data_IF_625242709231
#
_entry.id   IF_625242709231
#
_cell.length_a   1.000
_cell.length_b   1.000
_cell.length_c   1.000
_cell.angle_alpha   90.00
_cell.angle_beta   90.00
_cell.angle_gamma   90.00
#
_symmetry.space_group_name_H-M   'P 1'
#
loop_
_entity.id
_entity.type
_entity.pdbx_description
1 polymer ?
#
# COMPACT_ATOMS: atom_id res chain seq x y z
N UNK A 1 -14.92 -24.85 10.72
CA UNK A 1 -13.49 -24.12 10.38
C UNK A 1 -13.42 -23.50 9.18
N UNK A 2 -13.30 -22.12 9.54
CA UNK A 2 -12.76 -21.48 8.50
C UNK A 2 -11.41 -21.80 7.87
N UNK A 3 -11.53 -21.88 6.84
CA UNK A 3 -10.30 -21.87 5.39
C UNK A 3 -9.95 -20.56 5.30
N UNK A 4 -8.88 -20.12 5.23
CA UNK A 4 -8.25 -18.38 4.68
C UNK A 4 -7.38 -18.84 3.51
N UNK A 5 -7.36 -18.84 2.28
CA UNK A 5 -6.29 -18.65 1.51
C UNK A 5 -5.81 -17.49 1.42
N UNK A 6 -4.06 -17.55 1.91
CA UNK A 6 -2.95 -16.64 1.80
C UNK A 6 -1.67 -16.21 1.25
N UNK A 7 -2.14 -15.61 -0.35
CA UNK A 7 -1.04 -15.40 -0.86
C UNK A 7 0.59 -14.70 -0.33
N UNK A 8 1.42 -15.57 -0.29
CA UNK A 8 2.74 -14.95 0.34
C UNK A 8 3.52 -14.69 -0.24
N UNK A 9 3.83 -13.42 -0.30
CA UNK A 9 4.93 -12.54 -1.61
C UNK A 9 6.35 -12.49 -1.03
N UNK A 10 6.95 -12.73 -0.40
CA UNK A 10 8.00 -12.69 -0.05
C UNK A 10 9.03 -11.35 -0.37
N UNK A 11 8.97 -11.44 -1.65
CA UNK A 11 9.62 -10.69 -2.00
C UNK A 11 11.22 -10.16 -1.96
N UNK A 12 12.10 -9.51 -2.02
CA UNK A 12 13.28 -9.22 -1.79
C UNK A 12 14.60 -8.79 -0.64
N UNK A 13 15.34 -8.85 -0.62
CA UNK A 13 16.13 -8.56 0.44
C UNK A 13 15.85 -9.51 1.60
N UNK A 14 15.78 -8.82 2.57
CA UNK A 14 15.07 -9.03 4.10
C UNK A 14 13.65 -9.78 4.29
N UNK A 15 13.00 -9.85 2.77
CA UNK A 15 11.82 -9.81 2.95
C UNK A 15 11.10 -11.65 3.23
N UNK A 16 12.54 -12.52 3.00
CA UNK A 16 11.97 -13.69 3.23
C UNK A 16 12.05 -13.85 4.82
N UNK A 17 13.37 -13.48 5.37
CA UNK A 17 13.34 -13.85 6.62
C UNK A 17 12.45 -13.61 7.53
N UNK A 18 11.70 -12.18 7.11
CA UNK A 18 10.51 -11.38 8.06
C UNK A 18 9.41 -12.29 7.99
N UNK A 19 9.15 -12.63 6.66
CA UNK A 19 7.91 -13.61 6.03
C UNK A 19 7.91 -14.78 6.56
N UNK A 20 9.31 -16.07 7.21
CA UNK A 20 9.39 -17.43 7.49
C UNK A 20 8.87 -16.46 9.28
N UNK A 21 9.40 -15.87 9.85
CA UNK A 21 9.06 -15.27 11.36
C UNK A 21 7.47 -14.92 10.99
N UNK A 22 6.20 -14.39 10.27
CA UNK A 22 5.16 -14.27 9.99
C UNK A 22 4.22 -15.38 9.88
N UNK A 23 4.88 -16.29 9.22
CA UNK A 23 4.37 -17.77 8.59
C UNK A 23 4.11 -18.64 10.62
N UNK A 24 5.14 -18.10 11.41
CA UNK A 24 5.44 -19.24 12.23
C UNK A 24 3.97 -18.59 13.47
N UNK A 25 4.07 -16.93 13.22
CA UNK A 25 2.89 -16.18 13.99
C UNK A 25 1.45 -16.83 13.61
N UNK A 26 1.48 -16.66 12.29
CA UNK A 26 -0.28 -17.53 11.55
C UNK A 26 -0.16 -18.89 12.16
N UNK A 27 1.16 -20.08 12.15
CA UNK A 27 0.81 -21.26 12.62
C UNK A 27 0.58 -21.04 14.12
N UNK A 28 0.98 -20.08 14.67
CA UNK A 28 0.65 -20.45 16.25
C UNK A 28 -1.37 -19.80 16.41
N UNK A 29 -1.45 -18.84 15.49
CA UNK A 29 -2.60 -18.50 15.26
C UNK A 29 -3.56 -19.45 15.40
N UNK A 30 -3.38 -20.21 14.27
CA UNK A 30 -4.32 -21.36 13.98
C UNK A 30 -4.15 -22.39 14.71
N UNK A 31 -3.36 -22.76 15.96
CA UNK A 31 -3.14 -23.43 16.89
C UNK A 31 -4.09 -23.19 17.91
N UNK A 32 -4.39 -21.72 18.02
CA UNK A 32 -4.93 -21.08 19.04
C UNK A 32 -6.84 -21.01 19.05
N UNK A 33 -6.81 -21.27 18.00
CA UNK A 33 -8.33 -20.08 16.96
C UNK A 33 -9.01 -21.43 16.04
N UNK A 34 -10.11 -21.74 16.18
CA UNK A 34 -10.49 -22.60 14.86
C UNK A 34 -10.56 -21.92 13.79
N UNK A 35 -9.35 -21.77 13.17
CA UNK A 35 -9.18 -20.80 11.68
C UNK A 35 -7.93 -21.74 11.32
N UNK A 36 -7.82 -21.97 10.07
CA UNK A 36 -7.33 -23.09 9.21
C UNK A 36 -6.30 -21.84 7.99
N UNK A 37 -5.10 -21.59 7.91
CA UNK A 37 -4.59 -20.84 6.92
C UNK A 37 -4.00 -21.78 6.04
N UNK A 38 -4.44 -21.80 4.36
CA UNK A 38 -3.44 -22.13 3.35
C UNK A 38 -2.75 -21.12 2.93
N UNK A 39 -1.54 -21.71 3.06
CA UNK A 39 -0.30 -20.22 2.56
C UNK A 39 -0.07 -20.81 1.55
N UNK A 40 -0.10 -19.65 0.29
CA UNK A 40 0.73 -20.25 -0.90
C UNK A 40 1.87 -19.03 -1.43
N UNK A 41 2.54 -19.73 -1.07
CA UNK A 41 4.00 -19.23 -1.55
C UNK A 41 4.08 -18.58 -3.13
N UNK A 42 4.35 -17.30 -3.57
CA UNK A 42 4.52 -16.84 -5.08
C UNK A 42 5.72 -15.72 -5.06
N UNK A 43 6.02 -15.93 -6.24
CA UNK A 43 7.28 -15.38 -6.59
C UNK A 43 6.91 -13.72 -6.44
N UNK A 44 7.68 -12.70 -6.05
CA UNK A 44 7.59 -11.35 -6.67
C UNK A 44 8.69 -10.58 -6.17
N UNK A 45 8.95 -9.17 -6.88
CA UNK A 45 9.65 -8.10 -7.04
C UNK A 45 11.00 -8.49 -7.89
N UNK A 46 12.12 -8.43 -7.83
CA UNK A 46 13.11 -8.50 -8.47
C UNK A 46 13.87 -9.88 -8.57
N UNK A 47 13.95 -10.70 -7.54
CA UNK A 47 13.61 -12.70 -7.46
C UNK A 47 13.15 -12.91 -8.34
N UNK A 48 11.81 -12.19 -8.73
CA UNK A 48 10.93 -13.09 -9.89
C UNK A 48 11.79 -12.54 -10.82
N UNK A 49 11.98 -11.57 -11.28
CA UNK A 49 12.61 -11.08 -12.70
C UNK A 49 13.60 -11.63 -12.99
N UNK A 50 14.57 -11.85 -12.42
CA UNK A 50 15.38 -12.96 -12.28
C UNK A 50 15.44 -13.98 -12.65
N UNK A 51 14.48 -15.01 -12.10
CA UNK A 51 13.67 -16.33 -11.80
C UNK A 51 13.45 -16.10 -13.63
N UNK A 52 12.25 -15.66 -13.96
CA UNK A 52 11.42 -16.01 -14.64
C UNK A 52 11.57 -14.71 -16.13
N UNK A 53 12.31 -13.34 -16.23
CA UNK A 53 12.18 -12.21 -16.48
C UNK A 53 10.59 -11.57 -16.31
N UNK A 54 10.35 -11.41 -15.19
CA UNK A 54 9.14 -10.79 -15.12
C UNK A 54 8.76 -10.55 -13.73
N UNK A 55 8.89 -9.02 -13.13
CA UNK A 55 8.81 -8.40 -11.70
C UNK A 55 7.45 -9.10 -11.08
N UNK A 56 6.19 -9.52 -11.63
CA UNK A 56 5.05 -10.23 -11.15
C UNK A 56 4.37 -11.71 -12.05
N UNK A 57 5.00 -12.23 -12.42
CA UNK A 57 5.09 -13.40 -13.18
C UNK A 57 3.56 -13.99 -13.09
N UNK A 58 3.31 -14.61 -14.34
CA UNK A 58 1.24 -14.88 -14.30
C UNK A 58 1.26 -15.63 -13.61
N UNK A 59 1.85 -16.66 -12.86
CA UNK A 59 1.75 -18.03 -12.21
C UNK A 59 1.05 -17.12 -10.67
N UNK A 60 2.05 -16.07 -10.36
CA UNK A 60 2.18 -15.29 -9.00
C UNK A 60 1.08 -14.45 -9.35
N UNK A 61 0.08 -13.91 -9.96
CA UNK A 61 -0.56 -13.47 -10.33
C UNK A 61 -2.21 -14.27 -9.81
N UNK A 62 -1.97 -15.83 -10.81
CA UNK A 62 -2.96 -16.26 -10.51
C UNK A 62 -3.59 -16.80 -8.94
N UNK A 63 -2.06 -17.45 -8.19
CA UNK A 63 -2.21 -17.49 -7.10
C UNK A 63 -2.72 -16.52 -5.48
N UNK A 64 -2.09 -15.12 -6.65
CA UNK A 64 -2.96 -13.55 -5.80
C UNK A 64 -4.59 -13.91 -5.97
N UNK A 65 -4.84 -14.15 -6.87
CA UNK A 65 -6.11 -13.75 -7.48
C UNK A 65 -7.32 -14.91 -6.86
N UNK A 66 -6.61 -15.70 -6.78
CA UNK A 66 -7.47 -16.72 -5.48
C UNK A 66 -7.27 -16.62 -4.45
N UNK A 67 -6.40 -15.85 -3.65
CA UNK A 67 -6.22 -15.82 -2.41
C UNK A 67 -7.55 -14.58 -1.76
N UNK A 68 -7.58 -14.72 -0.28
CA UNK A 68 -8.40 -14.18 0.05
C UNK A 68 -7.78 -12.46 0.72
N UNK A 69 -6.79 -13.40 0.86
CA UNK A 69 -5.67 -12.21 1.45
C UNK A 69 -3.87 -12.25 0.82
N UNK A 70 -3.44 -11.28 0.65
CA UNK A 70 -2.50 -10.91 0.41
C UNK A 70 -1.32 -10.94 1.50
N UNK A 71 -0.35 -11.19 1.92
CA UNK A 71 0.59 -10.70 2.72
C UNK A 71 1.71 -10.69 1.91
N UNK A 72 2.73 -9.60 2.23
CA UNK A 72 3.86 -9.05 1.18
C UNK A 72 4.81 -8.63 1.80
N UNK A 73 6.08 -8.99 1.97
CA UNK A 73 7.30 -8.98 2.66
C UNK A 73 7.94 -7.26 2.23
N UNK A 74 9.19 -7.12 2.02
CA UNK A 74 9.99 -6.22 1.30
C UNK A 74 9.79 -6.67 -0.26
N UNK A 75 10.40 -5.24 -0.85
CA UNK A 75 11.06 -5.37 -2.49
C UNK A 75 11.52 -4.09 -2.86
N UNK A 76 12.87 -4.40 -3.80
CA UNK A 76 14.14 -3.78 -3.81
C UNK A 76 14.94 -4.14 -3.66
N UNK A 77 16.16 -3.92 -4.54
CA UNK A 77 17.74 -4.30 -4.34
C UNK A 77 18.43 -2.96 -3.75
N UNK A 78 19.72 -3.42 -3.93
CA UNK A 78 20.69 -2.43 -4.04
C UNK A 78 20.63 -1.37 -5.26
N UNK A 79 21.38 -0.35 -5.29
CA UNK A 79 21.40 0.44 -6.28
C UNK A 79 21.55 -0.11 -8.24
N UNK A 80 23.13 -0.94 -7.66
CA UNK A 80 23.66 -1.34 -8.74
C UNK A 80 22.62 -3.02 -9.82
N UNK A 81 22.10 -3.73 -8.59
CA UNK A 81 21.31 -4.54 -9.33
C UNK A 81 20.42 -3.92 -9.57
N UNK A 82 19.66 -2.76 -9.27
CA UNK A 82 18.55 -2.13 -9.89
C UNK A 82 18.58 -1.74 -11.34
N UNK A 83 19.71 -1.48 -11.93
CA UNK A 83 20.18 -0.42 -12.71
C UNK A 83 19.69 -1.99 -14.22
N UNK A 84 20.16 -3.05 -13.77
CA UNK A 84 20.15 -4.26 -14.30
C UNK A 84 19.01 -4.74 -15.12
N UNK A 85 17.67 -4.61 -14.33
CA UNK A 85 16.49 -4.47 -14.85
C UNK A 85 16.00 -3.11 -15.20
N UNK A 86 15.38 -3.83 -16.20
CA UNK A 86 14.52 -2.78 -17.11
C UNK A 86 13.53 -2.06 -16.63
N UNK A 87 13.46 -0.54 -16.52
CA UNK A 87 12.75 0.50 -16.14
C UNK A 87 11.40 -0.02 -15.81
N UNK A 88 10.75 -0.43 -16.87
CA UNK A 88 9.65 -1.31 -16.85
C UNK A 88 9.31 -2.12 -15.78
N UNK A 89 10.29 -3.19 -15.95
CA UNK A 89 10.25 -4.36 -14.85
C UNK A 89 10.95 -4.18 -13.47
N UNK A 90 11.61 -2.76 -13.02
CA UNK A 90 11.53 -2.66 -12.35
C UNK A 90 10.51 -2.79 -10.84
N UNK A 91 11.04 -3.26 -9.25
CA UNK A 91 10.09 -4.53 -8.74
C UNK A 91 9.30 -2.67 -8.28
N UNK A 92 9.16 -1.64 -8.10
CA UNK A 92 8.38 -0.95 -7.61
C UNK A 92 7.06 -0.73 -8.75
N UNK A 93 8.04 -0.71 -9.78
CA UNK A 93 6.90 0.09 -11.37
C UNK A 93 6.34 -1.37 -12.34
N UNK A 94 6.81 -2.82 -11.80
CA UNK A 94 6.64 -3.88 -12.81
C UNK A 94 5.63 -4.61 -12.10
N UNK A 95 5.90 -4.40 -10.60
CA UNK A 95 5.19 -5.28 -9.50
C UNK A 95 3.82 -4.91 -8.89
N UNK A 96 4.85 -3.62 -8.22
CA UNK A 96 3.90 -3.10 -6.76
C UNK A 96 2.65 -2.21 -7.78
N UNK A 97 3.07 -1.66 -8.25
CA UNK A 97 1.91 -0.12 -9.33
C UNK A 97 0.96 -1.24 -9.76
N UNK A 98 1.26 -2.40 -10.71
CA UNK A 98 0.40 -3.29 -11.46
C UNK A 98 -0.93 -4.12 -10.43
N UNK A 99 -0.19 -4.47 -9.22
CA UNK A 99 -0.86 -5.27 -8.26
C UNK A 99 -1.72 -4.32 -7.82
N UNK A 100 -1.43 -3.15 -7.28
CA UNK A 100 -2.54 -2.10 -6.52
C UNK A 100 -3.53 -1.82 -7.41
N UNK A 101 -3.02 -1.23 -9.29
CA UNK A 101 -4.59 -1.54 -9.85
C UNK A 101 -5.30 -2.15 -10.07
N UNK A 102 -4.62 -3.77 -10.32
CA UNK A 102 -5.46 -5.57 -10.15
C UNK A 102 -6.37 -5.33 -8.59
N UNK A 103 -6.08 -4.72 -7.98
CA UNK A 103 -6.79 -5.44 -6.43
C UNK A 103 -7.60 -3.90 -5.97
N UNK A 104 -7.44 -3.20 -6.72
CA UNK A 104 -8.37 -1.87 -6.58
C UNK A 104 -7.74 -1.59 -4.87
N UNK A 105 -6.26 -1.35 -4.52
CA UNK A 105 -6.28 -0.70 -3.28
C UNK A 105 -5.92 0.10 -2.94
N UNK A 106 -7.37 1.19 -3.07
CA UNK A 106 -7.20 2.63 -2.93
C UNK A 106 -6.88 2.85 -1.32
N UNK A 107 -7.39 2.20 -0.26
CA UNK A 107 -6.68 2.30 0.99
C UNK A 107 -5.57 2.53 1.76
N UNK A 108 -4.36 2.40 1.95
CA UNK A 108 -3.22 2.67 2.50
C UNK A 108 -3.17 3.26 4.31
N UNK A 109 -3.41 1.96 4.76
CA UNK A 109 -3.48 2.46 6.45
C UNK A 109 -2.07 2.24 6.92
N UNK A 110 -1.67 3.19 7.63
CA UNK A 110 -0.07 3.30 8.14
C UNK A 110 -0.44 3.34 9.27
N UNK A 111 -0.49 2.92 10.71
CA UNK A 111 -0.46 3.17 12.04
C UNK A 111 0.88 3.50 12.70
N UNK A 112 0.64 4.55 13.29
CA UNK A 112 2.13 4.91 13.85
C UNK A 112 1.82 5.34 15.25
N UNK A 113 2.48 4.11 16.00
CA UNK A 113 2.69 3.89 17.41
C UNK A 113 3.99 4.10 17.89
N UNK A 114 3.95 4.97 18.85
CA UNK A 114 5.54 5.21 19.66
C UNK A 114 4.91 5.07 20.94
N UNK A 115 5.49 4.18 21.63
CA UNK A 115 5.17 3.89 23.45
C UNK A 115 6.24 5.02 24.35
N UNK A 116 5.81 5.37 25.41
CA UNK A 116 6.86 5.82 25.93
C UNK A 116 8.00 5.77 26.42
N UNK A 117 8.05 4.08 26.54
CA UNK A 117 9.53 3.38 26.71
C UNK A 117 10.24 3.59 25.79
N UNK A 118 9.82 3.94 24.31
CA UNK A 118 10.35 3.44 23.40
C UNK A 118 10.87 5.45 22.67
N UNK A 119 10.46 5.99 23.55
CA UNK A 119 10.32 7.84 22.96
C UNK A 119 11.49 8.19 23.10
N UNK A 120 12.97 7.64 23.34
CA UNK A 120 13.98 8.16 23.14
C UNK A 120 14.48 7.83 21.72
N UNK A 121 14.01 6.77 20.88
CA UNK A 121 14.72 6.75 19.79
C UNK A 121 13.67 7.98 18.84
N UNK A 122 12.42 8.36 19.19
CA UNK A 122 12.20 9.39 18.17
C UNK A 122 13.28 10.49 17.83
N UNK A 123 13.42 11.28 16.84
CA UNK A 123 14.19 12.30 16.73
C UNK A 123 13.48 13.76 17.36
N UNK A 124 11.60 13.82 17.71
CA UNK A 124 11.36 14.65 18.23
C UNK A 124 11.71 14.54 19.58
N UNK A 125 11.63 16.46 20.21
CA UNK A 125 12.08 16.53 21.84
C UNK A 125 10.97 16.01 22.19
N UNK A 126 11.19 15.67 23.66
CA UNK A 126 10.48 14.81 24.45
C UNK A 126 9.53 15.50 24.92
N UNK A 127 9.28 16.47 25.03
CA UNK A 127 8.13 17.50 25.33
C UNK A 127 7.42 17.99 24.36
N UNK A 128 7.82 17.12 22.97
CA UNK A 128 6.44 17.12 21.67
C UNK A 128 6.01 15.57 21.79
N UNK A 129 6.54 14.68 22.28
CA UNK A 129 5.96 13.43 22.53
C UNK A 129 4.91 13.45 23.61
N UNK A 130 5.45 13.83 24.85
CA UNK A 130 4.62 13.71 25.49
C UNK A 130 4.77 12.40 26.32
N UNK A 131 2.99 11.82 26.46
CA UNK A 131 2.83 10.08 26.56
C UNK A 131 2.89 9.30 25.55
N UNK A 132 3.14 9.82 24.38
CA UNK A 132 3.04 8.85 23.35
C UNK A 132 2.32 9.58 22.28
N UNK A 133 2.95 9.00 21.06
CA UNK A 133 1.95 9.12 19.73
C UNK A 133 1.48 7.79 19.23
N UNK A 134 0.27 7.99 19.05
CA UNK A 134 -1.18 6.94 18.43
C UNK A 134 -1.71 7.81 17.12
N UNK A 135 -1.30 7.76 16.22
CA UNK A 135 -2.26 7.98 15.20
C UNK A 135 -1.84 7.09 14.18
N UNK A 136 -3.49 6.92 13.21
CA UNK A 136 -3.02 5.95 11.32
C UNK A 136 -3.08 7.03 10.57
N UNK A 137 -2.32 7.02 9.48
CA UNK A 137 -2.26 8.02 8.42
C UNK A 137 -2.82 6.64 7.16
N UNK A 138 -4.19 7.68 6.53
CA UNK A 138 -4.59 6.85 5.99
C UNK A 138 -4.49 7.82 4.50
N UNK A 139 -3.85 6.56 3.41
CA UNK A 139 -3.44 7.42 1.94
C UNK A 139 -4.45 6.86 1.24
N UNK A 140 -4.86 7.66 -0.13
CA UNK A 140 -5.24 7.19 -1.21
C UNK A 140 -4.23 6.92 -2.10
N UNK A 141 -4.15 5.43 -2.57
CA UNK A 141 -3.14 4.92 -3.55
C UNK A 141 -3.55 4.75 -5.06
N UNK A 142 -4.70 4.62 -5.56
CA UNK A 142 -4.89 4.45 -7.05
C UNK A 142 -5.57 5.32 -7.70
N UNK A 143 -5.59 7.19 -7.16
CA UNK A 143 -5.96 8.51 -7.56
C UNK A 143 -5.00 9.10 -7.86
N UNK A 144 -5.26 10.48 -8.14
CA UNK A 144 -3.97 11.03 -7.95
C UNK A 144 -2.57 10.82 -8.85
N UNK A 145 -1.92 11.91 -8.88
CA UNK A 145 -0.84 12.65 -9.86
C UNK A 145 -0.10 11.23 -10.15
N UNK A 146 -0.23 9.81 -9.60
CA UNK A 146 0.32 8.73 -9.34
C UNK A 146 -0.12 8.38 -11.22
N UNK A 147 -1.61 8.30 -11.18
CA UNK A 147 -2.15 7.73 -12.16
C UNK A 147 -2.97 8.00 -12.93
N UNK A 148 -3.27 9.25 -12.74
CA UNK A 148 -3.44 10.17 -13.89
C UNK A 148 -2.63 10.52 -15.49
N UNK A 149 -3.49 10.72 -16.63
CA UNK A 149 -2.61 10.99 -17.74
C UNK A 149 -2.06 12.33 -17.81
N UNK A 150 -0.42 12.24 -18.22
CA UNK A 150 0.83 13.31 -18.27
C UNK A 150 1.07 13.43 -19.59
N UNK A 151 0.54 14.98 -20.21
CA UNK A 151 0.55 15.37 -20.99
C UNK A 151 1.70 16.33 -20.56
N UNK A 152 2.99 15.76 -21.40
CA UNK A 152 3.91 16.43 -21.80
C UNK A 152 3.70 17.66 -23.19
N UNK A 153 3.54 19.05 -22.83
CA UNK A 153 3.94 19.99 -24.11
C UNK A 153 4.81 20.57 -23.92
N UNK A 154 5.38 21.46 -25.31
CA UNK A 154 6.36 22.64 -24.81
C UNK A 154 5.39 24.01 -25.46
N UNK A 155 5.25 24.77 -24.30
CA UNK A 155 4.53 26.18 -24.88
C UNK A 155 5.20 27.11 -25.86
N UNK A 156 4.51 28.25 -26.36
CA UNK A 156 4.94 28.70 -27.34
C UNK A 156 6.52 29.53 -26.86
N UNK A 157 6.76 29.64 -26.03
CA UNK A 157 7.95 30.25 -25.56
C UNK A 157 9.12 29.06 -25.59
N UNK A 158 8.91 28.00 -25.74
CA UNK A 158 10.05 26.66 -25.51
C UNK A 158 10.37 26.21 -24.03
N UNK A 159 9.47 26.49 -23.16
CA UNK A 159 9.45 25.47 -21.43
C UNK A 159 8.40 24.42 -21.85
N UNK A 160 9.24 23.23 -20.98
CA UNK A 160 8.23 22.14 -21.03
C UNK A 160 7.17 22.68 -20.00
N UNK A 161 5.99 22.01 -20.49
CA UNK A 161 4.61 22.31 -19.62
C UNK A 161 4.58 20.90 -19.63
N UNK A 162 3.82 20.44 -18.23
CA UNK A 162 3.23 19.08 -17.89
C UNK A 162 2.24 19.55 -16.89
N UNK A 163 0.96 19.21 -18.10
CA UNK A 163 -0.25 19.14 -17.51
C UNK A 163 -0.87 17.92 -17.06
N UNK A 164 -1.00 17.55 -15.75
CA UNK A 164 -1.70 16.59 -15.09
C UNK A 164 -3.11 16.97 -14.35
N UNK A 165 -3.68 15.75 -15.60
CA UNK A 165 -5.67 15.46 -15.72
C UNK A 165 -5.92 14.72 -14.13
N UNK A 166 -6.44 15.44 -13.46
CA UNK A 166 -7.08 14.66 -12.13
C UNK A 166 -8.33 14.30 -12.37
N UNK A 167 -8.37 12.99 -12.60
CA UNK A 167 -9.70 12.24 -12.43
C UNK A 167 -10.30 12.16 -11.17
N UNK A 168 -11.36 12.94 -10.98
CA UNK A 168 -12.06 13.04 -10.10
C UNK A 168 -12.84 11.78 -8.90
N UNK A 169 -12.95 10.91 -10.02
CA UNK A 169 -14.12 9.82 -10.16
C UNK A 169 -13.96 8.58 -8.90
N UNK A 170 -11.86 8.81 -9.53
CA UNK A 170 -11.37 7.61 -8.23
C UNK A 170 -11.39 8.07 -7.23
N UNK A 171 -11.00 9.72 -6.86
CA UNK A 171 -10.81 10.22 -5.18
C UNK A 171 -11.88 10.01 -4.37
N UNK A 172 -13.38 9.86 -5.01
CA UNK A 172 -14.67 9.75 -4.24
C UNK A 172 -15.21 8.48 -3.74
N UNK A 173 -14.28 7.36 -4.00
CA UNK A 173 -14.62 5.88 -3.39
C UNK A 173 -13.71 6.11 -2.28
N UNK A 174 -12.78 6.54 -1.76
CA UNK A 174 -11.94 6.12 -0.65
C UNK A 174 -12.23 7.45 0.45
N UNK A 175 -13.66 8.23 0.32
CA UNK A 175 -13.69 9.39 1.40
C UNK A 175 -15.09 9.01 1.23
N UNK A 176 -16.02 8.40 0.36
CA UNK A 176 -17.09 7.71 0.63
C UNK A 176 -17.50 6.45 1.83
N UNK A 177 -16.39 5.91 1.40
CA UNK A 177 -16.71 4.27 2.23
C UNK A 177 -16.88 4.91 3.83
N UNK A 178 -18.39 5.24 3.86
CA UNK A 178 -18.08 5.12 5.78
C UNK A 178 -17.56 3.94 6.58
N UNK A 179 -16.40 3.96 6.68
CA UNK A 179 -15.66 3.17 7.79
C UNK A 179 -16.07 3.03 9.08
N UNK A 180 -16.89 1.62 8.98
CA UNK A 180 -17.24 2.14 10.75
C UNK A 180 -16.16 1.41 11.50
N UNK A 181 -14.94 1.99 12.01
CA UNK A 181 -14.16 2.19 13.21
C UNK A 181 -15.19 0.90 14.38
N UNK A 182 -14.78 -0.57 13.97
CA UNK A 182 -14.61 -1.33 15.16
C UNK A 182 -13.71 -1.30 15.26
N UNK A 183 -13.11 -0.35 16.07
CA UNK A 183 -11.74 -0.59 16.80
C UNK A 183 -12.02 -0.48 18.32
N UNK A 184 -11.43 -0.76 19.32
CA UNK A 184 -11.63 -0.87 20.87
C UNK A 184 -11.74 0.64 21.05
N UNK A 185 -12.56 0.63 22.21
CA UNK A 185 -13.01 2.08 23.16
C UNK A 185 -12.01 2.92 23.46
N UNK A 186 -11.24 2.80 23.07
CA UNK A 186 -9.77 3.55 23.17
C UNK A 186 -9.36 4.77 22.20
N UNK A 187 -9.64 5.14 21.12
CA UNK A 187 -9.03 5.68 19.87
C UNK A 187 -9.49 6.63 19.85
N UNK A 188 -8.89 7.79 20.58
CA UNK A 188 -9.12 9.51 20.48
C UNK A 188 -9.32 9.66 18.73
N UNK A 189 -11.18 10.16 19.05
CA UNK A 189 -11.52 10.74 18.03
C UNK A 189 -10.88 11.99 17.13
N UNK A 190 -9.88 12.35 16.19
CA UNK A 190 -9.37 13.59 15.84
C UNK A 190 -9.37 12.71 14.31
N UNK A 191 -9.51 12.97 13.42
CA UNK A 191 -9.74 13.02 11.77
C UNK A 191 -9.00 14.32 11.58
N UNK A 192 -8.02 14.13 10.91
CA UNK A 192 -7.35 15.70 10.08
C UNK A 192 -7.32 15.29 8.76
N UNK A 193 -8.31 16.53 7.74
CA UNK A 193 -7.86 16.15 6.35
C UNK A 193 -6.96 16.59 6.20
N UNK A 194 -5.61 16.41 5.54
CA UNK A 194 -4.51 17.21 4.92
C UNK A 194 -4.86 17.29 3.32
N UNK A 195 -5.48 18.31 2.98
CA UNK A 195 -5.64 18.50 1.61
C UNK A 195 -4.75 20.04 1.19
N UNK A 196 -3.99 19.91 0.47
CA UNK A 196 -3.52 21.16 -0.29
C UNK A 196 -3.39 21.39 -1.74
N UNK A 197 -4.99 21.88 -1.60
CA UNK A 197 -5.46 22.38 -3.25
C UNK A 197 -5.41 23.55 -3.48
N UNK A 198 -4.06 23.83 -4.21
CA UNK A 198 -4.36 24.90 -5.16
C UNK A 198 -4.72 24.53 -6.57
N UNK A 199 -5.62 25.01 -6.54
CA UNK A 199 -6.50 24.98 -7.70
C UNK A 199 -7.51 26.35 -8.21
N UNK A 200 -6.83 26.84 -9.16
CA UNK A 200 -7.23 28.13 -9.81
C UNK A 200 -8.70 28.14 -10.23
N UNK A 201 -9.47 27.21 -9.75
CA UNK A 201 -11.06 27.47 -10.38
C UNK A 201 -11.53 26.68 -9.20
N UNK A 202 -12.90 27.46 -8.54
CA UNK A 202 -13.68 26.91 -7.21
C UNK A 202 -14.57 26.14 -7.60
N UNK A 203 -15.24 26.42 -8.64
CA UNK A 203 -16.20 26.39 -9.43
C UNK A 203 -17.08 24.89 -9.80
N UNK A 204 -15.41 23.99 -9.81
CA UNK A 204 -15.90 22.38 -10.77
C UNK A 204 -15.74 21.73 -9.36
N UNK A 205 -15.50 22.06 -8.38
CA UNK A 205 -14.92 20.79 -6.95
C UNK A 205 -16.58 20.48 -5.98
N UNK A 206 -17.39 19.83 -7.10
CA UNK A 206 -18.70 19.55 -6.11
C UNK A 206 -18.41 17.74 -5.83
N UNK A 207 -18.28 17.37 -4.89
CA UNK A 207 -18.17 15.86 -4.37
C UNK A 207 -19.64 15.52 -3.75
N UNK A 208 -20.38 14.68 -4.70
CA UNK A 208 -21.32 13.95 -4.46
C UNK A 208 -21.00 12.48 -4.18
N UNK A 209 -21.35 11.92 -3.00
CA UNK A 209 -20.64 10.48 -2.37
C UNK A 209 -21.65 9.61 -3.40
N UNK A 210 -21.39 7.98 -3.27
CA UNK A 210 -21.75 6.96 -3.98
C UNK A 210 -20.65 5.71 -3.01
N UNK A 211 -21.50 4.90 -2.88
CA UNK A 211 -20.56 3.50 -1.88
C UNK A 211 -20.14 2.12 -2.96
N UNK A 212 -18.87 1.76 -2.24
CA UNK A 212 -18.87 0.62 -2.68
C UNK A 212 -17.58 -0.12 -1.71
N UNK A 213 -17.45 -1.25 -1.79
CA UNK A 213 -16.70 -2.53 -0.57
C UNK A 213 -15.45 -2.31 -1.05
N UNK A 214 -14.58 -3.10 0.29
CA UNK A 214 -12.66 -2.94 0.23
C UNK A 214 -12.65 -4.28 0.14
N UNK A 215 -11.17 -4.65 -0.54
CA UNK A 215 -10.30 -5.64 -0.14
C UNK A 215 -8.79 -4.96 -0.05
N UNK A 216 -8.24 -5.34 1.51
CA UNK A 216 -7.39 -4.42 2.28
C UNK A 216 -5.61 -5.32 1.59
N UNK A 217 -4.73 -5.09 1.26
CA UNK A 217 -3.60 -6.19 1.44
C UNK A 217 -2.75 -5.34 2.77
N UNK A 218 -1.81 -6.43 3.18
CA UNK A 218 -1.06 -6.08 4.60
C UNK A 218 0.39 -5.77 4.09
N UNK A 219 0.80 -4.75 4.45
CA UNK A 219 2.21 -4.61 4.07
C UNK A 219 3.08 -4.61 5.46
N UNK A 220 3.82 -5.83 5.81
CA UNK A 220 4.93 -5.46 6.81
C UNK A 220 5.86 -5.18 6.33
N UNK A 221 6.05 -3.95 7.51
CA UNK A 221 7.45 -3.13 7.18
C UNK A 221 8.27 -3.36 8.66
#
# INVERSE_FOLDING_TARGET
>A
MSTYTIALLAGDGIGPEIMDEAVKILRLVESRNTVTFDLKPALFGASAYFETGKSFPEESVAICDQADAILKGTIGLNHEDSKTIPVDEQPERGALLPMRRRYDTYANFRPVYLPRSLAHFSPLKPEVIGDGIDLIIIRELVGGLYFGSKESGVDDQGNAMFTKCWNTTKTRSAVSSRWRFSSPANARKYSTISTRATCSNPASCGMRLSRKSVRAILILR
#
